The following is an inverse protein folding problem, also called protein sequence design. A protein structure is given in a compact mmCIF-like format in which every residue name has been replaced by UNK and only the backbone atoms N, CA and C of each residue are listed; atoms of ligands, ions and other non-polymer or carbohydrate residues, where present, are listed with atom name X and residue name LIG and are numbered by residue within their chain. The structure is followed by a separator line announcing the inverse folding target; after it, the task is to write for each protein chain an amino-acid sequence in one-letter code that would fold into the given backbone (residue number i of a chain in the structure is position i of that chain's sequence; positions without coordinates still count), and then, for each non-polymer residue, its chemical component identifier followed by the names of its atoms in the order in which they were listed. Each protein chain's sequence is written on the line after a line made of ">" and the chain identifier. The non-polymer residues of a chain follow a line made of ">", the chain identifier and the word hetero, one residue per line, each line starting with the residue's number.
data_IF_815427588409
#
_entry.id   IF_815427588409
#
_cell.length_a   1.000
_cell.length_b   1.000
_cell.length_c   1.000
_cell.angle_alpha   90.00
_cell.angle_beta   90.00
_cell.angle_gamma   90.00
#
_symmetry.space_group_name_H-M   'P 1'
#
loop_
_entity.id
_entity.type
_entity.pdbx_description
1 polymer ?
#
# COMPACT_ATOMS: atom_id res chain seq x y z
N UNK A 1 -0.79 -6.30 -26.66
CA UNK A 1 -0.79 -6.02 -25.36
C UNK A 1 0.15 -5.26 -25.34
N UNK A 2 0.29 -4.07 -24.42
CA UNK A 2 0.84 -2.83 -23.62
C UNK A 2 0.90 -3.79 -22.26
N UNK A 3 2.27 -2.82 -21.77
CA UNK A 3 3.00 -3.78 -20.18
C UNK A 3 2.84 -2.18 -19.71
N UNK A 4 2.25 -2.36 -18.06
CA UNK A 4 2.36 -1.27 -17.41
C UNK A 4 2.58 -1.41 -16.02
N UNK A 5 3.80 -0.59 -15.77
CA UNK A 5 3.73 -0.98 -14.07
C UNK A 5 3.08 -0.37 -13.35
N UNK A 6 3.30 -1.25 -12.04
CA UNK A 6 1.59 -0.98 -11.24
C UNK A 6 2.38 -0.46 -9.89
N UNK A 7 1.96 0.05 -9.33
CA UNK A 7 2.47 0.44 -7.68
C UNK A 7 1.15 0.54 -6.63
N UNK A 8 1.12 -0.10 -5.73
CA UNK A 8 -0.13 -0.39 -4.89
C UNK A 8 1.03 0.19 -3.33
N UNK A 9 0.28 1.10 -3.08
CA UNK A 9 0.69 1.00 -1.49
C UNK A 9 -0.45 1.31 -0.94
N UNK A 10 -0.51 0.17 0.74
CA UNK A 10 -1.64 -0.67 0.93
C UNK A 10 -1.14 0.06 2.58
N UNK A 11 -2.09 0.57 3.56
CA UNK A 11 -2.13 0.88 4.40
C UNK A 11 -3.47 0.45 5.52
N UNK A 12 -2.91 0.28 7.05
CA UNK A 12 -4.04 -0.34 7.74
C UNK A 12 -5.24 0.83 8.19
N UNK A 13 -6.65 0.66 8.00
CA UNK A 13 -7.49 1.43 8.10
C UNK A 13 -7.22 2.35 9.98
N UNK A 14 -7.65 3.85 9.85
CA UNK A 14 -6.98 4.60 11.02
C UNK A 14 -7.64 4.06 12.23
N UNK A 15 -8.77 3.45 11.83
CA UNK A 15 -9.01 2.74 13.28
C UNK A 15 -8.89 1.42 13.71
N UNK A 16 -7.60 0.43 12.73
CA UNK A 16 -7.75 -0.87 12.90
C UNK A 16 -5.83 -0.72 14.14
N UNK A 17 -5.81 -1.21 14.76
CA UNK A 17 -4.83 -1.55 15.52
C UNK A 17 -3.34 -1.55 14.78
N UNK A 18 -2.57 -0.93 14.89
CA UNK A 18 -1.20 -1.22 14.42
C UNK A 18 0.37 -1.84 14.96
N UNK A 19 0.53 -2.32 15.49
CA UNK A 19 1.30 -2.62 16.26
C UNK A 19 2.74 -2.85 16.02
N UNK A 20 2.92 -2.43 14.69
CA UNK A 20 4.18 -1.94 14.27
C UNK A 20 4.32 -0.70 14.26
N UNK A 21 3.84 0.32 13.65
CA UNK A 21 3.66 1.60 13.75
C UNK A 21 3.89 1.70 15.81
N UNK A 22 2.92 1.31 16.18
CA UNK A 22 3.24 1.79 17.31
C UNK A 22 4.43 1.74 17.98
N UNK A 23 5.01 0.21 17.89
CA UNK A 23 6.92 -0.15 18.61
C UNK A 23 7.53 1.12 17.71
N UNK A 24 7.39 1.18 15.85
CA UNK A 24 8.17 2.24 16.46
C UNK A 24 8.30 4.10 16.56
N UNK A 25 6.23 4.20 17.02
CA UNK A 25 6.58 5.38 17.60
C UNK A 25 6.67 5.30 18.94
N UNK A 26 6.78 4.54 19.64
CA UNK A 26 7.32 4.36 20.96
C UNK A 26 9.13 4.10 21.11
N UNK A 27 9.96 3.57 20.38
CA UNK A 27 11.20 3.56 19.95
C UNK A 27 11.87 5.48 19.85
N UNK A 28 11.22 5.71 19.38
CA UNK A 28 11.57 7.32 18.69
C UNK A 28 12.34 8.23 19.74
N UNK A 29 11.69 7.78 20.52
CA UNK A 29 12.08 8.86 21.84
C UNK A 29 13.42 8.60 22.61
N UNK A 30 13.17 7.24 22.45
CA UNK A 30 14.49 6.53 23.55
C UNK A 30 15.96 6.66 22.81
N UNK A 31 15.92 6.78 21.54
CA UNK A 31 16.79 7.04 20.47
C UNK A 31 17.04 8.23 20.25
N UNK A 32 16.05 9.40 20.80
CA UNK A 32 16.57 10.64 20.45
C UNK A 32 15.58 11.92 19.46
N UNK A 33 14.78 10.96 19.33
CA UNK A 33 13.64 11.49 18.28
C UNK A 33 11.85 11.50 18.92
N UNK A 34 11.97 13.27 19.49
CA UNK A 34 10.80 13.47 19.94
C UNK A 34 10.03 14.48 19.29
N UNK A 35 8.26 14.17 19.38
CA UNK A 35 7.82 14.61 19.01
C UNK A 35 7.39 14.22 17.44
N UNK A 36 7.28 12.69 17.45
CA UNK A 36 6.99 12.13 16.16
C UNK A 36 5.88 11.11 17.05
N UNK A 37 4.35 11.27 16.32
CA UNK A 37 3.41 10.31 16.26
C UNK A 37 2.66 9.88 15.44
N UNK A 38 1.68 9.52 15.45
CA UNK A 38 1.35 9.54 14.90
C UNK A 38 0.92 8.64 13.11
N UNK A 39 2.55 7.38 14.17
CA UNK A 39 3.51 6.73 13.41
C UNK A 39 2.39 5.66 12.65
N UNK A 40 2.35 5.38 11.42
CA UNK A 40 1.60 4.10 10.58
C UNK A 40 2.84 3.58 9.66
N UNK A 41 2.97 2.02 9.81
CA UNK A 41 2.83 1.14 8.89
C UNK A 41 2.57 0.20 7.75
N UNK A 42 2.77 0.43 6.45
CA UNK A 42 2.35 -0.02 5.36
C UNK A 42 3.44 -1.23 4.92
N UNK A 43 2.44 -1.30 3.45
CA UNK A 43 3.63 -2.17 2.85
C UNK A 43 3.42 -1.00 1.20
N UNK A 44 4.23 -1.66 -0.04
CA UNK A 44 4.15 -1.51 -1.41
C UNK A 44 4.96 -2.07 -1.76
N UNK A 45 3.66 -2.38 -2.83
CA UNK A 45 4.04 -3.80 -3.86
C UNK A 45 3.95 -3.41 -5.16
N UNK A 46 4.93 -3.58 -6.16
CA UNK A 46 5.35 -3.40 -7.41
C UNK A 46 5.05 -4.77 -8.35
N UNK A 47 4.32 -4.24 -9.63
CA UNK A 47 4.48 -5.39 -10.32
C UNK A 47 4.21 -4.92 -12.38
N UNK A 48 4.12 -5.72 -12.73
CA UNK A 48 4.29 -5.43 -14.21
C UNK A 48 2.52 -6.07 -14.62
N UNK A 49 1.72 -5.61 -15.23
CA UNK A 49 0.87 -6.56 -16.09
C UNK A 49 0.74 -6.28 -17.15
N UNK A 50 0.22 -6.63 -18.02
CA UNK A 50 0.06 -6.41 -19.60
C UNK A 50 -1.55 -6.77 -19.60
N UNK A 51 -1.89 -5.87 -20.66
CA UNK A 51 -3.26 -5.53 -20.81
C UNK A 51 -3.40 -4.86 -21.93
N UNK A 52 -4.83 -4.77 -22.46
CA UNK A 52 -4.69 -3.73 -24.24
C UNK A 52 -4.96 -2.54 -23.69
N UNK A 53 -5.12 -1.76 -22.64
CA UNK A 53 -4.78 -0.55 -22.35
C UNK A 53 -4.73 -0.28 -21.02
N UNK A 54 -4.89 0.84 -20.53
CA UNK A 54 -4.58 1.54 -18.90
C UNK A 54 -5.90 1.47 -18.47
N UNK A 55 -6.82 1.37 -18.87
CA UNK A 55 -8.40 0.75 -18.09
C UNK A 55 -8.28 -0.70 -17.66
N UNK A 56 -8.00 -1.19 -18.67
CA UNK A 56 -8.07 -2.90 -18.70
C UNK A 56 -6.88 -3.20 -17.38
N UNK A 57 -5.82 -2.38 -17.39
CA UNK A 57 -4.70 -2.23 -16.58
C UNK A 57 -4.87 -2.30 -14.98
N UNK A 58 -5.86 -1.15 -14.71
CA UNK A 58 -6.23 -0.77 -13.37
C UNK A 58 -7.23 -1.56 -13.04
N UNK A 59 -8.44 -2.49 -14.02
CA UNK A 59 -9.12 -3.25 -13.38
C UNK A 59 -8.66 -4.71 -13.18
N UNK A 60 -7.22 -4.93 -13.60
CA UNK A 60 -6.57 -5.89 -13.54
C UNK A 60 -6.18 -5.73 -11.95
N UNK A 61 -5.46 -4.80 -11.94
CA UNK A 61 -4.35 -4.65 -10.29
C UNK A 61 -5.62 -4.32 -9.43
N UNK A 62 -6.71 -3.66 -9.68
CA UNK A 62 -7.15 -3.61 -8.58
C UNK A 62 -8.06 -4.45 -8.17
N UNK A 63 -8.41 -5.56 -9.37
CA UNK A 63 -9.16 -6.72 -8.48
C UNK A 63 -8.35 -7.67 -7.61
N UNK A 64 -7.13 -7.95 -8.25
CA UNK A 64 -5.69 -8.72 -7.39
C UNK A 64 -5.63 -8.01 -5.87
N UNK A 65 -5.56 -6.57 -6.27
CA UNK A 65 -5.67 -5.74 -4.83
C UNK A 65 -6.72 -6.14 -3.73
N UNK A 66 -7.76 -6.02 -4.59
CA UNK A 66 -9.33 -6.83 -3.20
C UNK A 66 -8.93 -8.18 -2.92
N UNK A 67 -8.37 -9.15 -3.64
CA UNK A 67 -8.46 -10.36 -3.46
C UNK A 67 -7.14 -10.53 -2.90
N UNK A 68 -5.89 -10.17 -2.75
CA UNK A 68 -4.83 -10.89 -1.97
C UNK A 68 -3.73 -9.69 -1.97
N UNK A 69 -3.59 -8.78 -2.80
CA UNK A 69 -2.73 -7.98 -2.42
C UNK A 69 -3.08 -6.92 -1.33
N UNK A 70 -4.38 -6.50 -1.00
CA UNK A 70 -4.75 -5.96 0.06
C UNK A 70 -5.63 -6.41 0.71
N UNK A 71 -5.76 -6.72 2.37
CA UNK A 71 -7.16 -7.35 3.16
C UNK A 71 -7.91 -6.21 3.20
N UNK A 72 -9.11 -5.74 2.03
CA UNK A 72 -10.19 -5.01 2.38
C UNK A 72 -10.99 -5.08 4.02
N UNK A 73 -10.66 -5.75 4.47
CA UNK A 73 -11.75 -5.86 5.98
C UNK A 73 -10.77 -4.60 6.80
N UNK A 74 -9.60 -4.63 6.81
CA UNK A 74 -8.73 -3.76 8.09
C UNK A 74 -7.29 -2.81 6.86
N UNK A 75 -7.64 -2.92 5.69
CA UNK A 75 -6.70 -1.99 4.88
C UNK A 75 -7.14 -1.18 3.94
N UNK A 76 -6.36 -0.40 3.37
CA UNK A 76 -7.11 0.70 2.56
C UNK A 76 -6.07 0.27 1.57
N UNK A 77 -6.30 0.92 -0.04
CA UNK A 77 -4.82 0.75 -0.42
C UNK A 77 -5.01 2.06 -1.88
N UNK A 78 -3.36 2.04 -2.36
CA UNK A 78 -3.95 3.38 -3.77
C UNK A 78 -3.09 2.45 -4.95
N UNK A 79 -3.53 2.84 -5.89
CA UNK A 79 -2.44 2.30 -7.01
C UNK A 79 -2.26 3.61 -8.21
N UNK A 80 -1.18 2.74 -8.21
CA UNK A 80 -0.53 4.29 -9.69
C UNK A 80 -0.46 3.40 -11.20
N UNK A 81 -0.29 3.96 -11.95
CA UNK A 81 -0.25 2.86 -13.01
C UNK A 81 0.96 3.58 -14.11
N UNK A 82 2.12 3.20 -14.55
CA UNK A 82 2.93 4.12 -15.55
C UNK A 82 2.84 3.09 -16.81
N UNK A 83 2.55 3.67 -17.97
CA UNK A 83 2.97 2.83 -19.26
C UNK A 83 4.65 2.56 -18.90
N UNK A 84 5.24 1.82 -20.08
CA UNK A 84 6.28 0.82 -20.20
C UNK A 84 6.28 1.05 -21.47
#
# INVERSE_FOLDING_TARGET
>A
MSKFAAQINVMPRAEISDPQGQTVERTLPSIGFEGITGVRVGKRITLTVEAPDEESARTIVSNASEKILANPVIEDYELELTPL
#
